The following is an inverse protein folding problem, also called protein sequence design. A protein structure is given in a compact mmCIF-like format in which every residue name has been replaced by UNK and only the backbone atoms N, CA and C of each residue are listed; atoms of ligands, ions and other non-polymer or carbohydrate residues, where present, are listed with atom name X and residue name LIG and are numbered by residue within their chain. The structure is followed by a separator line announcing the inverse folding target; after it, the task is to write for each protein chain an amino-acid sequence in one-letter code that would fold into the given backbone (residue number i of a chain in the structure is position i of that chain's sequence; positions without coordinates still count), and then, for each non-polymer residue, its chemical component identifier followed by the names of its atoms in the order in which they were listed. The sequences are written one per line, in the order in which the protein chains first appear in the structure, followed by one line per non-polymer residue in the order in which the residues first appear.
data_IF_700719476973
#
_entry.id   IF_700719476973
#
_cell.length_a   1.000
_cell.length_b   1.000
_cell.length_c   1.000
_cell.angle_alpha   90.00
_cell.angle_beta   90.00
_cell.angle_gamma   90.00
#
_symmetry.space_group_name_H-M   'P 1'
#
loop_
_entity.id
_entity.type
_entity.pdbx_description
1 polymer ?
#
# COMPACT_ATOMS: atom_id res chain seq x y z
N UNK A 1 10.88 1.88 -3.76
CA UNK A 1 9.49 1.51 -3.03
C UNK A 1 8.27 1.65 -3.96
N UNK A 2 8.22 3.02 -4.30
CA UNK A 2 6.77 3.69 -4.64
C UNK A 2 6.38 1.91 -5.94
N UNK A 3 7.52 2.37 -6.49
CA UNK A 3 7.62 1.20 -7.90
C UNK A 3 6.55 -0.40 -7.36
N UNK A 4 7.28 -0.69 -6.55
CA UNK A 4 6.71 -2.20 -5.95
C UNK A 4 5.44 -1.61 -5.51
N UNK A 5 4.97 -0.97 -4.51
CA UNK A 5 3.76 -0.50 -4.62
C UNK A 5 2.38 -0.69 -5.79
N UNK A 6 2.87 0.01 -6.91
CA UNK A 6 2.15 0.49 -7.83
C UNK A 6 1.96 -1.14 -8.41
N UNK A 7 3.24 -1.87 -8.41
CA UNK A 7 2.84 -3.02 -9.38
C UNK A 7 2.03 -3.98 -8.36
N UNK A 8 1.98 -3.74 -7.23
CA UNK A 8 1.39 -4.37 -6.26
C UNK A 8 -0.43 -3.95 -6.69
N UNK A 9 -0.61 -2.88 -6.50
CA UNK A 9 -2.08 -2.23 -6.37
C UNK A 9 -2.63 -2.25 -8.20
N UNK A 10 -1.51 -2.71 -8.96
CA UNK A 10 -2.35 -2.89 -10.67
C UNK A 10 -2.24 -4.29 -10.29
N UNK A 11 -1.32 -5.26 -10.38
CA UNK A 11 -1.44 -6.84 -10.24
C UNK A 11 -2.33 -7.27 -9.64
N UNK A 12 -2.52 -7.10 -8.09
CA UNK A 12 -3.35 -7.29 -6.89
C UNK A 12 -4.84 -6.88 -7.16
N UNK A 13 -4.99 -5.71 -7.31
CA UNK A 13 -6.40 -5.03 -6.57
C UNK A 13 -6.88 -4.69 -7.81
N UNK A 14 -6.13 -4.44 -8.72
CA UNK A 14 -6.90 -4.51 -10.61
C UNK A 14 -6.82 -2.87 -10.79
N UNK A 15 -5.86 -2.17 -10.03
CA UNK A 15 -5.92 -0.86 -10.78
C UNK A 15 -5.49 -0.29 -11.98
N UNK A 16 -6.68 -0.22 -12.73
CA UNK A 16 -6.84 0.07 -13.96
C UNK A 16 -6.03 1.37 -14.69
N UNK A 17 -5.61 2.13 -14.03
CA UNK A 17 -4.73 3.37 -14.08
C UNK A 17 -3.80 4.15 -12.98
N UNK A 18 -2.67 3.11 -13.70
CA UNK A 18 -1.56 2.71 -12.73
C UNK A 18 -0.61 4.80 -12.48
N UNK A 19 -1.12 5.31 -13.47
CA UNK A 19 -0.82 7.23 -13.56
C UNK A 19 -1.73 7.43 -12.31
N UNK A 20 -2.30 7.31 -12.25
CA UNK A 20 -3.54 7.87 -11.01
C UNK A 20 -2.84 7.20 -9.30
N UNK A 21 -1.79 6.51 -9.62
CA UNK A 21 -1.48 6.24 -8.02
C UNK A 21 -0.10 7.10 -7.96
N UNK A 22 -0.50 7.77 -7.10
CA UNK A 22 0.56 8.68 -6.74
C UNK A 22 0.84 8.66 -4.62
N UNK A 23 2.14 9.72 -4.22
CA UNK A 23 2.15 9.46 -3.13
C UNK A 23 0.87 10.34 -2.33
N UNK A 24 0.16 10.76 -3.30
CA UNK A 24 -0.78 11.79 -2.73
C UNK A 24 -1.74 11.45 -2.86
N UNK A 25 -2.17 10.35 -3.49
CA UNK A 25 -3.24 9.67 -3.56
C UNK A 25 -3.85 9.02 -2.21
N UNK A 26 -4.91 9.00 -2.19
CA UNK A 26 -5.72 8.49 -1.02
C UNK A 26 -6.07 7.26 -1.50
N UNK A 27 -5.83 6.10 -1.00
CA UNK A 27 -6.51 4.84 -1.05
C UNK A 27 -7.73 4.12 -1.27
N UNK A 28 -8.78 5.03 -0.20
CA UNK A 28 -9.82 4.66 -0.42
C UNK A 28 -10.81 5.70 -1.08
N UNK A 29 -10.41 7.20 -1.17
CA UNK A 29 -10.75 7.75 -2.00
C UNK A 29 -10.80 7.77 -3.65
N UNK A 30 -8.92 8.39 -3.66
CA UNK A 30 -8.64 8.13 -4.99
C UNK A 30 -8.52 6.75 -5.91
N UNK A 31 -8.54 5.71 -4.75
CA UNK A 31 -7.80 4.20 -5.83
C UNK A 31 -8.87 3.90 -5.63
N UNK A 32 -10.02 4.12 -4.34
CA UNK A 32 -11.37 3.11 -4.27
C UNK A 32 -11.16 1.62 -3.38
N UNK A 33 -10.09 1.18 -3.43
CA UNK A 33 -9.79 0.92 -2.02
C UNK A 33 -10.08 0.61 -0.49
N UNK A 34 -11.09 -0.18 -1.07
CA UNK A 34 -11.78 -0.72 0.62
C UNK A 34 -10.61 -1.52 1.84
N UNK A 35 -11.39 -1.43 2.88
CA UNK A 35 -10.57 -2.05 4.41
C UNK A 35 -10.12 -3.73 3.89
N UNK A 36 -11.24 -4.24 3.50
CA UNK A 36 -10.40 -5.44 2.72
C UNK A 36 -9.43 -5.64 1.81
N UNK A 37 -9.65 -4.79 0.92
CA UNK A 37 -8.62 -4.35 0.04
C UNK A 37 -7.12 -4.15 0.16
N UNK A 38 -7.29 -3.07 1.57
CA UNK A 38 -6.13 -2.62 1.88
C UNK A 38 -5.14 -4.13 3.04
N UNK A 39 -6.32 -4.64 3.73
CA UNK A 39 -5.94 -5.84 4.45
C UNK A 39 -5.03 -6.80 3.49
N UNK A 40 -5.51 -7.10 2.13
CA UNK A 40 -4.88 -7.74 1.36
C UNK A 40 -3.41 -7.29 0.97
N UNK A 41 -3.61 -6.38 0.56
CA UNK A 41 -2.21 -5.56 0.12
C UNK A 41 -1.35 -5.18 1.04
N UNK A 42 -1.91 -5.16 2.56
CA UNK A 42 -0.32 -5.47 3.58
C UNK A 42 -0.21 -6.92 3.95
N UNK A 43 -1.07 -7.82 3.33
CA UNK A 43 -0.46 -9.30 3.23
C UNK A 43 0.57 -9.48 2.65
N UNK A 44 0.18 -8.74 1.18
CA UNK A 44 1.41 -9.05 0.00
C UNK A 44 2.39 -8.34 0.46
N UNK A 45 2.11 -7.12 0.91
CA UNK A 45 3.65 -6.36 1.72
C UNK A 45 4.33 -7.08 2.35
N UNK A 46 3.59 -7.91 3.40
CA UNK A 46 4.62 -8.91 4.18
C UNK A 46 5.49 -10.09 3.93
N UNK A 47 4.35 -10.44 2.62
CA UNK A 47 5.13 -11.51 2.28
C UNK A 47 6.00 -11.30 1.10
N UNK A 48 6.17 -10.25 0.50
CA UNK A 48 6.91 -9.44 -0.24
C UNK A 48 8.45 -9.17 -0.05
N UNK A 49 8.05 -8.48 1.58
CA UNK A 49 9.43 -7.68 2.13
C UNK A 49 9.25 -8.15 3.24
N UNK A 50 8.89 -9.35 3.42
CA UNK A 50 9.15 -10.36 4.35
C UNK A 50 9.54 -9.50 5.69
N UNK A 51 8.37 -9.03 6.08
CA UNK A 51 8.62 -7.68 7.80
C UNK A 51 6.99 -7.98 8.12
N UNK A 52 6.07 -7.64 9.35
CA UNK A 52 5.01 -7.62 10.09
C UNK A 52 4.54 -6.59 9.83
N UNK A 53 3.39 -6.05 9.74
CA UNK A 53 2.55 -4.87 9.92
C UNK A 53 1.83 -5.67 10.77
N UNK A 54 1.59 -4.16 12.19
CA UNK A 54 0.53 -4.04 12.96
C UNK A 54 -1.00 -3.85 12.05
N UNK A 55 -1.79 -4.25 12.96
CA UNK A 55 -3.20 -3.95 12.41
C UNK A 55 -3.39 -2.87 12.88
N UNK A 56 -3.14 -1.76 14.09
CA UNK A 56 -3.64 -1.24 14.92
C UNK A 56 -2.27 0.12 13.58
N UNK A 57 -1.41 -0.08 12.84
CA UNK A 57 -0.76 0.61 12.03
C UNK A 57 -1.72 0.80 10.65
N UNK A 58 -2.50 0.01 10.43
CA UNK A 58 -3.47 -0.17 8.95
C UNK A 58 -4.41 1.29 9.32
N UNK A 59 -4.51 2.04 10.42
CA UNK A 59 -5.22 3.10 10.04
C UNK A 59 -4.25 4.19 9.89
N UNK A 60 -3.47 4.52 9.94
CA UNK A 60 -2.64 5.92 9.24
C UNK A 60 -2.16 5.37 7.93
N UNK A 61 -2.74 4.28 7.21
CA UNK A 61 -2.45 4.46 5.80
C UNK A 61 -3.71 4.85 5.32
N UNK A 62 -3.27 5.84 4.77
CA UNK A 62 -4.36 6.65 4.56
C UNK A 62 -4.27 6.56 3.31
N UNK A 63 -2.84 7.25 2.71
CA UNK A 63 -2.25 7.35 1.22
C UNK A 63 -1.20 6.85 0.77
N UNK A 64 -0.96 6.10 -0.30
CA UNK A 64 0.02 5.80 -0.77
C UNK A 64 1.43 6.16 -0.21
N UNK A 65 1.78 7.33 0.06
CA UNK A 65 2.92 7.55 0.48
C UNK A 65 3.01 7.34 1.83
N UNK A 66 1.87 7.18 2.81
CA UNK A 66 1.80 6.79 3.66
C UNK A 66 2.32 5.10 4.39
N UNK A 67 2.21 4.52 3.32
CA UNK A 67 1.84 3.51 2.39
C UNK A 67 3.79 3.17 2.77
N UNK A 68 3.98 3.92 1.27
CA UNK A 68 5.56 3.79 1.37
C UNK A 68 6.34 4.38 2.68
N UNK A 69 6.18 5.55 3.26
CA UNK A 69 7.16 5.51 4.26
C UNK A 69 6.86 4.93 5.11
N UNK A 70 6.20 3.75 5.47
CA UNK A 70 5.77 2.93 6.69
C UNK A 70 6.69 1.44 6.01
N UNK A 71 6.52 0.84 5.36
CA UNK A 71 7.33 0.50 4.42
C UNK A 71 9.20 0.69 4.44
N UNK A 72 9.47 1.78 4.02
CA UNK A 72 10.32 1.88 4.00
C UNK A 72 11.13 2.61 5.53
N UNK A 73 10.32 2.80 6.42
CA UNK A 73 10.87 2.74 8.05
C UNK A 73 11.04 0.99 8.36
N UNK A 74 10.30 -0.01 7.98
CA UNK A 74 10.71 -0.84 8.15
C UNK A 74 11.56 -1.61 7.62
N UNK A 75 11.84 -1.14 6.73
CA UNK A 75 13.16 -2.00 5.72
C UNK A 75 14.36 -1.19 5.70
N UNK A 76 13.96 -0.35 6.73
CA UNK A 76 15.46 0.54 6.55
C UNK A 76 15.75 0.30 8.58
N UNK A 77 16.87 0.02 8.02
CA UNK A 77 18.20 -0.16 9.03
C UNK A 77 18.97 0.42 9.76
#
# INVERSE_FOLDING_TARGET
MLEEIKNLLVTELNIENPDDITLEASLGNDLGINSLELADLVLLCEEKFNIEIDDDDLRELITVGDVVNYLETKLCK
#
